data_IF_408747457372
#
_entry.id   IF_408747457372
#
_cell.length_a   1.000
_cell.length_b   1.000
_cell.length_c   1.000
_cell.angle_alpha   90.00
_cell.angle_beta   90.00
_cell.angle_gamma   90.00
#
_symmetry.space_group_name_H-M   'P 1'
#
loop_
_entity.id
_entity.type
_entity.pdbx_description
1 polymer ?
#
# COMPACT_ATOMS: atom_id res chain seq x y z
N UNK A 1 -5.10 3.62 2.90
CA UNK A 1 -4.24 4.20 2.36
C UNK A 1 -4.63 4.70 0.78
N UNK A 2 -4.62 6.17 0.10
CA UNK A 2 -4.84 6.39 -0.78
C UNK A 2 -3.89 6.05 -1.70
N UNK A 3 -4.71 6.21 -2.98
CA UNK A 3 -4.13 6.49 -4.34
C UNK A 3 -3.67 8.20 -4.34
N UNK A 4 -2.30 8.32 -5.82
CA UNK A 4 -1.81 9.54 -5.90
C UNK A 4 -1.16 9.51 -7.13
N UNK A 5 -1.57 10.31 -7.72
CA UNK A 5 -1.23 10.69 -9.14
C UNK A 5 -0.64 11.94 -9.85
N UNK A 6 0.67 11.90 -10.43
CA UNK A 6 1.07 13.93 -10.48
C UNK A 6 0.19 14.07 -11.08
N UNK A 7 0.12 15.71 -10.83
CA UNK A 7 -0.50 16.44 -12.05
C UNK A 7 0.39 16.70 -13.69
N UNK A 8 1.55 16.32 -13.33
CA UNK A 8 2.10 16.28 -14.79
C UNK A 8 1.76 15.42 -15.75
N UNK A 9 1.13 13.75 -14.72
CA UNK A 9 0.90 13.48 -15.88
C UNK A 9 -0.94 13.64 -16.77
N UNK A 10 -1.29 14.30 -15.51
CA UNK A 10 -2.63 14.99 -16.27
C UNK A 10 -2.06 15.94 -17.66
N UNK A 11 -1.28 16.19 -17.21
CA UNK A 11 -0.66 17.81 -18.51
C UNK A 11 0.26 16.64 -19.90
N UNK A 12 0.52 15.70 -19.70
CA UNK A 12 1.03 14.96 -20.58
C UNK A 12 -0.07 14.59 -21.46
N UNK A 13 -1.06 14.02 -20.90
CA UNK A 13 -2.39 13.50 -20.85
C UNK A 13 -2.97 14.26 -22.46
N UNK A 14 -3.22 15.39 -21.25
CA UNK A 14 -3.87 16.62 -22.55
C UNK A 14 -3.49 17.51 -23.64
N UNK A 15 -2.04 17.24 -23.84
CA UNK A 15 -0.74 17.48 -24.63
C UNK A 15 -1.06 16.16 -25.80
N UNK A 16 -1.41 14.92 -25.47
CA UNK A 16 -1.47 13.66 -26.28
C UNK A 16 -2.96 13.46 -26.79
N UNK A 17 -3.41 14.63 -26.51
CA UNK A 17 -5.20 14.68 -26.93
C UNK A 17 -6.52 13.86 -25.98
N UNK A 18 -5.42 13.26 -24.92
CA UNK A 18 -6.86 12.97 -24.14
C UNK A 18 -7.47 13.37 -23.86
N UNK A 19 -8.76 13.06 -23.83
CA UNK A 19 -10.34 13.92 -23.58
C UNK A 19 -10.18 13.83 -21.89
N UNK A 20 -9.86 15.23 -21.26
CA UNK A 20 -9.79 15.31 -20.13
C UNK A 20 -11.04 15.42 -19.25
N UNK A 21 -12.21 15.46 -20.09
CA UNK A 21 -13.43 16.27 -19.45
C UNK A 21 -14.37 15.09 -19.12
N UNK A 22 -13.49 13.73 -19.40
CA UNK A 22 -14.46 13.09 -19.00
C UNK A 22 -14.39 11.99 -17.91
N UNK A 23 -12.94 12.47 -17.44
CA UNK A 23 -12.72 12.45 -15.98
C UNK A 23 -13.52 12.80 -14.92
N UNK A 24 -13.86 11.96 -13.88
CA UNK A 24 -14.96 12.39 -13.14
C UNK A 24 -14.31 13.09 -11.98
N UNK A 25 -14.32 14.46 -12.00
CA UNK A 25 -13.67 15.08 -10.37
C UNK A 25 -14.48 15.04 -9.06
N UNK A 26 -14.08 14.87 -8.28
CA UNK A 26 -14.30 14.44 -7.10
C UNK A 26 -14.97 15.60 -6.09
N UNK A 27 -15.86 15.56 -5.59
CA UNK A 27 -15.85 16.98 -4.51
C UNK A 27 -15.03 17.39 -3.17
N UNK A 28 -14.71 18.55 -2.80
CA UNK A 28 -13.95 18.83 -1.77
C UNK A 28 -14.50 18.54 -0.85
N UNK A 29 -15.60 18.23 -0.26
CA UNK A 29 -16.38 17.94 1.03
C UNK A 29 -15.61 16.16 0.93
N UNK A 30 -15.49 15.20 0.02
CA UNK A 30 -14.85 14.20 0.15
C UNK A 30 -13.73 13.46 0.31
N UNK A 31 -12.82 14.51 -0.16
CA UNK A 31 -11.70 14.56 0.71
C UNK A 31 -11.39 14.73 2.13
N UNK A 32 -10.59 13.60 2.73
CA UNK A 32 -10.19 13.64 4.12
C UNK A 32 -8.68 14.24 4.08
N UNK A 33 -8.53 14.70 5.04
CA UNK A 33 -7.03 15.65 5.16
C UNK A 33 -6.06 13.83 5.15
N UNK A 34 -4.76 14.35 4.44
CA UNK A 34 -3.83 13.24 3.94
C UNK A 34 -2.69 13.45 4.58
N UNK A 35 -2.09 12.63 5.73
CA UNK A 35 -0.49 12.83 6.29
C UNK A 35 0.37 11.85 5.44
N UNK A 36 1.45 12.57 5.28
CA UNK A 36 2.83 11.54 5.06
C UNK A 36 3.06 10.93 6.35
N UNK A 37 4.70 9.72 5.76
CA UNK A 37 5.18 8.96 6.49
C UNK A 37 5.70 9.68 8.13
N UNK A 38 5.91 11.03 7.95
CA UNK A 38 6.18 11.97 9.06
C UNK A 38 5.00 12.97 9.87
N UNK A 39 3.98 12.30 9.85
CA UNK A 39 2.68 12.72 9.96
C UNK A 39 2.51 14.09 9.46
N UNK A 40 2.96 14.98 8.48
CA UNK A 40 3.20 15.91 7.72
C UNK A 40 1.45 16.20 7.10
N UNK A 41 1.07 17.42 6.95
CA UNK A 41 -0.21 17.23 6.07
C UNK A 41 0.47 17.51 4.68
N UNK A 42 -0.08 16.26 3.71
CA UNK A 42 -0.02 16.23 2.03
C UNK A 42 -1.24 17.45 1.90
N UNK A 43 -0.77 18.46 0.79
CA UNK A 43 -1.68 19.41 0.29
C UNK A 43 -1.61 18.52 -1.34
N UNK A 44 -3.06 18.54 -1.84
CA UNK A 44 -3.35 17.83 -3.63
C UNK A 44 -4.24 19.10 -4.00
N UNK A 45 -3.79 19.11 -5.17
CA UNK A 45 -4.55 19.62 -6.12
C UNK A 45 -6.55 19.52 -6.27
N UNK A 46 -6.41 18.30 -6.18
CA UNK A 46 -8.33 18.12 -6.15
C UNK A 46 -7.91 16.60 -5.95
N UNK A 47 -8.99 15.57 -6.41
CA UNK A 47 -9.32 14.26 -6.78
C UNK A 47 -10.33 14.18 -7.87
N UNK A 48 -9.77 12.76 -8.26
CA UNK A 48 -10.90 12.30 -9.51
C UNK A 48 -10.74 10.96 -9.29
N UNK A 49 -11.76 10.16 -10.10
CA UNK A 49 -11.76 9.05 -10.57
C UNK A 49 -11.88 8.43 -11.86
N UNK A 50 -11.13 7.41 -12.14
CA UNK A 50 -10.71 6.93 -13.70
C UNK A 50 -10.79 5.38 -13.38
N UNK A 51 -11.00 4.60 -14.53
CA UNK A 51 -10.97 3.46 -14.67
C UNK A 51 -9.32 2.86 -14.56
N UNK A 52 -8.87 1.87 -13.98
CA UNK A 52 -6.92 1.82 -14.33
C UNK A 52 -7.51 0.39 -14.43
N UNK A 53 -6.32 -0.20 -15.41
CA UNK A 53 -6.44 -1.48 -16.00
C UNK A 53 -5.22 -1.69 -15.40
N UNK A 54 -4.75 -3.25 -14.60
CA UNK A 54 -3.32 -3.45 -14.52
C UNK A 54 -2.99 -4.63 -15.21
N UNK A 55 -1.87 -4.53 -15.79
CA UNK A 55 -1.51 -5.60 -16.72
C UNK A 55 -0.99 -6.87 -15.52
N UNK A 56 -1.72 -7.94 -15.58
CA UNK A 56 -1.66 -9.21 -15.42
C UNK A 56 -2.96 -8.98 -14.06
N UNK A 57 -3.38 -8.52 -13.46
CA UNK A 57 -4.08 -8.12 -12.59
C UNK A 57 -6.01 -7.57 -13.19
N UNK A 58 -6.94 -6.88 -12.51
CA UNK A 58 -8.23 -6.94 -13.15
C UNK A 58 -8.44 -5.44 -13.62
N UNK A 59 -9.39 -4.81 -14.17
CA UNK A 59 -9.95 -2.93 -14.32
C UNK A 59 -10.73 -2.92 -13.03
N UNK A 60 -10.60 -2.09 -12.23
CA UNK A 60 -11.17 -1.05 -10.99
C UNK A 60 -11.34 0.33 -11.69
N UNK A 61 -12.53 1.32 -10.94
CA UNK A 61 -12.38 2.80 -10.90
C UNK A 61 -11.83 2.95 -9.53
N UNK A 62 -10.84 3.42 -9.55
CA UNK A 62 -9.61 4.12 -8.78
C UNK A 62 -10.11 5.62 -8.49
N UNK A 63 -10.05 6.18 -7.53
CA UNK A 63 -10.17 7.83 -7.28
C UNK A 63 -8.37 7.96 -6.20
N UNK A 64 -8.30 9.05 -6.96
CA UNK A 64 -7.15 9.09 -6.84
C UNK A 64 -6.78 10.96 -6.40
N UNK A 65 -5.84 11.17 -5.92
CA UNK A 65 -5.46 12.66 -5.35
C UNK A 65 -4.49 13.06 -5.96
N UNK A 66 -4.61 14.07 -6.85
CA UNK A 66 -3.88 14.68 -7.59
C UNK A 66 -2.70 15.51 -6.57
N UNK A 67 -1.41 15.05 -7.05
CA UNK A 67 -0.64 15.18 -6.21
C UNK A 67 -0.04 16.56 -7.56
N UNK A 68 0.51 17.98 -6.59
CA UNK A 68 1.32 19.14 -7.27
C UNK A 68 3.31 18.27 -7.07
N UNK A 69 3.34 17.61 -7.90
CA UNK A 69 4.65 17.02 -8.26
C UNK A 69 4.92 16.56 -9.56
N UNK A 70 6.31 17.17 -10.30
CA UNK A 70 6.89 16.72 -11.01
C UNK A 70 7.65 15.46 -10.91
N UNK A 71 7.06 14.60 -9.98
CA UNK A 71 7.48 12.82 -10.28
C UNK A 71 6.50 12.53 -11.67
N UNK A 72 7.18 11.22 -11.80
CA UNK A 72 6.81 10.28 -12.81
C UNK A 72 5.66 9.15 -12.30
N UNK A 73 6.02 9.19 -11.06
CA UNK A 73 5.39 7.45 -9.92
C UNK A 73 4.00 7.55 -9.67
N UNK A 74 3.10 6.60 -10.18
CA UNK A 74 1.76 6.56 -9.59
C UNK A 74 1.54 6.07 -8.33
N UNK A 75 0.99 6.37 -7.20
CA UNK A 75 1.17 5.40 -6.14
C UNK A 75 -0.04 5.12 -6.10
N UNK A 76 -0.66 4.03 -5.92
CA UNK A 76 -1.20 2.82 -5.42
C UNK A 76 -1.87 2.61 -4.07
N UNK A 77 -2.65 3.29 -3.79
CA UNK A 77 -2.90 2.69 -2.37
C UNK A 77 -4.04 1.53 -2.12
N UNK A 78 -4.05 1.20 -1.27
CA UNK A 78 -4.80 0.03 -0.36
C UNK A 78 -6.84 0.19 -0.84
N UNK A 79 -6.95 1.26 -1.41
CA UNK A 79 -8.30 1.86 -1.93
C UNK A 79 -8.26 1.32 -3.26
N UNK A 80 -7.50 0.41 -4.32
CA UNK A 80 -7.01 0.47 -5.67
C UNK A 80 -6.96 -1.04 -5.36
N UNK A 81 -5.59 -1.55 -4.38
CA UNK A 81 -5.15 -2.83 -4.56
C UNK A 81 -5.54 -3.98 -4.66
N UNK A 82 -6.86 -4.09 -3.89
CA UNK A 82 -7.66 -4.92 -3.61
C UNK A 82 -8.58 -5.46 -4.63
N UNK A 83 -8.94 -4.50 -5.51
CA UNK A 83 -9.61 -4.69 -6.17
C UNK A 83 -9.03 -4.80 -7.79
N UNK A 84 -7.43 -4.35 -7.66
CA UNK A 84 -7.11 -4.81 -8.63
C UNK A 84 -6.41 -6.07 -8.82
N UNK A 85 -6.70 -6.89 -7.79
CA UNK A 85 -6.63 -8.38 -7.17
C UNK A 85 -4.84 -8.36 -7.22
N UNK A 86 -4.19 -7.63 -6.41
CA UNK A 86 -2.99 -7.58 -5.79
C UNK A 86 -2.53 -8.11 -4.51
N UNK A 87 -1.92 -9.23 -4.12
CA UNK A 87 -1.61 -9.90 -3.22
C UNK A 87 -0.12 -9.86 -2.90
N UNK A 88 0.23 -9.28 -1.59
CA UNK A 88 1.29 -9.61 -1.08
C UNK A 88 1.40 -11.50 -0.48
N UNK A 89 2.41 -12.23 -0.82
CA UNK A 89 2.60 -13.21 -0.42
C UNK A 89 3.94 -13.31 0.07
N UNK A 90 4.54 -13.32 1.40
CA UNK A 90 5.10 -13.81 1.79
C UNK A 90 5.65 -14.80 2.03
N UNK A 91 6.82 -15.72 1.24
CA UNK A 91 7.26 -16.65 1.18
C UNK A 91 8.49 -16.93 2.32
N UNK A 92 8.41 -18.24 3.43
CA UNK A 92 9.52 -18.07 4.22
C UNK A 92 10.49 -19.12 3.19
N UNK A 93 11.22 -18.80 3.51
CA UNK A 93 12.62 -20.03 2.75
C UNK A 93 12.90 -20.85 3.89
N UNK A 94 11.94 -21.21 4.34
CA UNK A 94 12.44 -22.82 5.20
C UNK A 94 12.52 -23.86 4.06
N UNK A 95 13.16 -23.98 3.70
CA UNK A 95 14.00 -25.30 3.12
C UNK A 95 12.92 -26.03 3.94
N UNK A 96 12.07 -27.02 2.89
CA UNK A 96 11.62 -28.53 2.91
C UNK A 96 12.99 -29.37 3.97
N UNK A 97 12.89 -29.03 5.09
CA UNK A 97 14.11 -29.98 5.90
C UNK A 97 13.67 -31.16 5.88
N UNK A 98 13.61 -31.82 5.03
CA UNK A 98 13.80 -33.52 5.16
C UNK A 98 14.90 -33.83 5.71
N UNK A 99 15.43 -33.40 6.71
CA UNK A 99 16.58 -33.87 7.82
C UNK A 99 16.23 -34.95 8.95
N UNK A 100 16.44 -35.65 8.61
CA UNK A 100 16.34 -36.95 10.20
C UNK A 100 16.19 -36.18 11.37
N UNK A 101 15.23 -36.29 11.90
CA UNK A 101 15.07 -35.67 13.08
C UNK A 101 16.39 -36.40 13.90
N UNK A 102 17.57 -35.79 14.00
CA UNK A 102 18.17 -35.98 14.98
C UNK A 102 17.53 -35.73 16.39
N UNK A 103 17.67 -36.72 17.46
CA UNK A 103 16.90 -37.02 18.83
C UNK A 103 17.68 -36.33 19.68
N UNK A 104 18.12 -34.91 19.49
CA UNK A 104 18.27 -34.23 20.84
C UNK A 104 17.59 -32.77 20.88
N UNK A 105 16.31 -33.35 21.06
CA UNK A 105 15.21 -31.70 21.28
C UNK A 105 15.53 -31.77 22.67
N UNK A 106 15.56 -30.72 23.12
CA UNK A 106 16.07 -30.02 24.55
C UNK A 106 14.53 -29.37 24.72
N UNK A 107 14.01 -30.11 25.62
CA UNK A 107 12.53 -29.64 26.15
C UNK A 107 12.57 -29.03 27.47
N UNK A 108 12.36 -27.76 28.03
CA UNK A 108 11.92 -27.20 28.99
C UNK A 108 11.38 -28.25 29.97
N UNK A 109 12.03 -28.50 31.54
CA UNK A 109 11.65 -29.12 32.25
C UNK A 109 11.00 -28.65 32.63
N UNK A 110 10.73 -26.99 33.15
CA UNK A 110 10.12 -26.38 34.17
C UNK A 110 9.86 -24.88 33.86
N UNK A 111 9.07 -23.89 33.47
CA UNK A 111 8.91 -22.47 33.44
C UNK A 111 8.38 -21.92 34.98
N UNK A 112 9.73 -20.98 35.35
CA UNK A 112 9.26 -20.16 36.70
C UNK A 112 9.23 -18.95 36.33
N UNK A 113 8.07 -18.34 36.86
CA UNK A 113 7.83 -16.80 36.67
C UNK A 113 8.88 -15.81 37.78
N UNK A 114 10.13 -15.47 37.53
CA UNK A 114 10.87 -14.61 38.81
C UNK A 114 10.45 -13.08 38.37
N UNK A 115 10.02 -12.42 39.58
CA UNK A 115 9.20 -11.07 39.09
C UNK A 115 10.84 -9.91 39.32
N UNK A 116 10.68 -8.49 38.97
CA UNK A 116 11.92 -8.01 38.90
C UNK A 116 12.04 -7.77 40.24
N UNK A 117 13.72 -7.93 40.53
CA UNK A 117 14.18 -7.65 41.59
C UNK A 117 14.23 -9.50 42.60
N UNK A 118 13.56 -10.64 42.10
CA UNK A 118 13.08 -11.54 43.17
C UNK A 118 14.37 -12.69 42.71
N UNK A 119 14.50 -13.65 43.14
CA UNK A 119 15.93 -14.59 42.78
C UNK A 119 14.58 -16.00 42.75
N UNK A 120 14.83 -16.82 41.89
CA UNK A 120 14.50 -18.40 42.15
C UNK A 120 15.79 -19.21 42.79
N UNK A 121 15.46 -20.04 43.58
CA UNK A 121 16.52 -20.75 43.98
C UNK A 121 16.50 -22.42 43.63
#
# INVERSE_FOLDING_TARGET
>A
MISILPVELLARAQKEAFDMEKLEVLPEESMVPVCDASCNRMNFLGAIKMQVYLEGGDTAIVAFHIADTNDKDILLGMNALDRLVVQLVIRSEIGDDNTEKDARGVTVLRRLYVPPHGSAL
#
